data_IF_051404915959
#
_entry.id   IF_051404915959
#
_cell.length_a   1.000
_cell.length_b   1.000
_cell.length_c   1.000
_cell.angle_alpha   90.00
_cell.angle_beta   90.00
_cell.angle_gamma   90.00
#
_symmetry.space_group_name_H-M   'P 1'
#
loop_
_entity.id
_entity.type
_entity.pdbx_description
1 polymer ?
#
# COMPACT_ATOMS: atom_id res chain seq x y z
N UNK A 1 -37.80 -46.98 -25.50
CA UNK A 1 -38.52 -45.62 -24.98
C UNK A 1 -37.63 -44.73 -24.00
N UNK A 2 -36.79 -45.39 -22.95
CA UNK A 2 -36.19 -44.36 -22.42
C UNK A 2 -34.99 -43.39 -22.70
N UNK A 3 -34.15 -43.45 -23.92
CA UNK A 3 -33.86 -42.45 -24.51
C UNK A 3 -34.15 -41.36 -25.60
N UNK A 4 -35.33 -41.00 -25.33
CA UNK A 4 -36.16 -40.31 -25.78
C UNK A 4 -36.62 -39.12 -24.77
N UNK A 5 -36.45 -39.02 -23.78
CA UNK A 5 -36.97 -37.94 -22.18
C UNK A 5 -35.45 -37.36 -22.33
N UNK A 6 -34.18 -38.10 -22.39
CA UNK A 6 -33.11 -37.19 -22.24
C UNK A 6 -32.71 -36.14 -23.79
N UNK A 7 -33.05 -36.36 -24.31
CA UNK A 7 -32.79 -35.33 -25.67
C UNK A 7 -33.87 -34.40 -25.56
N UNK A 8 -34.98 -34.16 -24.97
CA UNK A 8 -35.47 -32.91 -24.54
C UNK A 8 -35.07 -31.99 -23.34
N UNK A 9 -34.70 -32.95 -22.26
CA UNK A 9 -33.66 -32.43 -21.27
C UNK A 9 -32.57 -31.42 -21.87
N UNK A 10 -31.94 -31.95 -22.54
CA UNK A 10 -30.90 -31.52 -23.15
C UNK A 10 -31.36 -30.26 -24.62
N UNK A 11 -32.13 -30.39 -25.19
CA UNK A 11 -32.71 -29.19 -25.66
C UNK A 11 -33.09 -27.95 -24.94
N UNK A 12 -33.73 -28.43 -23.85
CA UNK A 12 -34.42 -27.40 -22.89
C UNK A 12 -32.99 -26.89 -21.82
N UNK A 13 -31.88 -27.03 -21.59
CA UNK A 13 -31.02 -26.56 -21.15
C UNK A 13 -30.25 -25.64 -21.89
N UNK A 14 -29.94 -26.49 -23.69
CA UNK A 14 -29.35 -25.24 -24.09
C UNK A 14 -30.09 -24.27 -24.88
N UNK A 15 -31.22 -24.23 -25.04
CA UNK A 15 -32.48 -23.23 -25.06
C UNK A 15 -32.28 -21.79 -23.74
N UNK A 16 -32.14 -21.85 -22.86
CA UNK A 16 -32.10 -21.53 -21.24
C UNK A 16 -30.45 -20.89 -21.41
N UNK A 17 -29.31 -21.71 -22.09
CA UNK A 17 -28.14 -21.48 -22.13
C UNK A 17 -27.95 -20.23 -23.21
N UNK A 18 -28.46 -20.22 -24.26
CA UNK A 18 -28.61 -19.39 -25.17
C UNK A 18 -29.25 -18.28 -25.07
N UNK A 19 -30.35 -18.02 -24.11
CA UNK A 19 -31.13 -17.11 -23.54
C UNK A 19 -30.54 -16.91 -22.61
N UNK A 20 -29.68 -17.06 -21.76
CA UNK A 20 -28.93 -16.31 -20.85
C UNK A 20 -27.44 -15.35 -21.72
N UNK A 21 -26.69 -16.52 -22.73
CA UNK A 21 -26.06 -15.53 -23.29
C UNK A 21 -26.54 -14.45 -24.51
N UNK A 22 -27.76 -14.58 -24.79
CA UNK A 22 -28.33 -13.37 -25.31
C UNK A 22 -28.38 -11.85 -24.55
N UNK A 23 -29.13 -12.16 -23.39
CA UNK A 23 -28.82 -11.39 -22.39
C UNK A 23 -27.59 -10.69 -21.40
N UNK A 24 -26.81 -11.45 -21.72
CA UNK A 24 -25.61 -10.97 -21.07
C UNK A 24 -25.09 -10.58 -22.29
N UNK A 25 -24.76 -10.32 -23.80
CA UNK A 25 -24.55 -9.74 -24.67
C UNK A 25 -25.25 -8.68 -24.59
N UNK A 26 -26.61 -8.32 -24.53
CA UNK A 26 -27.71 -7.26 -24.48
C UNK A 26 -26.82 -6.17 -23.79
N UNK A 27 -27.33 -6.77 -22.31
CA UNK A 27 -26.22 -6.15 -21.17
C UNK A 27 -24.90 -5.26 -21.35
N UNK A 28 -23.77 -6.09 -22.31
CA UNK A 28 -22.10 -5.43 -22.36
C UNK A 28 -22.75 -4.59 -23.77
N UNK A 29 -23.48 -4.74 -24.64
CA UNK A 29 -23.87 -4.01 -25.72
C UNK A 29 -24.64 -2.39 -24.90
N UNK A 30 -25.11 -2.57 -23.71
CA UNK A 30 -25.95 -0.69 -23.39
C UNK A 30 -24.23 -0.25 -22.04
N UNK A 31 -23.94 -1.44 -21.48
CA UNK A 31 -22.32 -0.14 -21.26
C UNK A 31 -21.82 -0.11 -22.47
N UNK A 32 -21.44 -0.31 -23.67
CA UNK A 32 -20.75 0.20 -23.73
C UNK A 32 -21.27 1.73 -24.91
N UNK A 33 -22.48 1.55 -25.30
CA UNK A 33 -23.35 2.64 -25.56
C UNK A 33 -23.62 3.58 -24.16
N UNK A 34 -22.87 3.44 -23.06
CA UNK A 34 -22.95 4.10 -21.93
C UNK A 34 -21.72 5.22 -21.55
N UNK A 35 -20.48 3.84 -21.98
CA UNK A 35 -19.14 4.62 -22.21
C UNK A 35 -18.97 5.64 -23.37
N UNK A 36 -19.98 4.95 -24.36
CA UNK A 36 -19.30 6.39 -26.00
C UNK A 36 -20.24 7.48 -25.29
N UNK A 37 -21.36 7.31 -24.55
CA UNK A 37 -21.91 8.71 -24.00
C UNK A 37 -21.13 9.70 -22.91
N UNK A 38 -20.84 9.00 -22.29
CA UNK A 38 -19.73 9.20 -21.00
C UNK A 38 -18.52 9.96 -21.42
N UNK A 39 -18.31 9.23 -22.55
CA UNK A 39 -16.70 9.54 -23.20
C UNK A 39 -17.10 10.86 -24.31
N UNK A 40 -18.42 11.13 -24.44
CA UNK A 40 -18.73 12.40 -25.74
C UNK A 40 -18.89 13.58 -24.47
N UNK A 41 -19.82 13.35 -23.20
CA UNK A 41 -19.83 14.51 -22.39
C UNK A 41 -18.35 14.72 -21.98
N UNK A 42 -17.52 14.21 -21.52
CA UNK A 42 -16.11 14.19 -20.91
C UNK A 42 -15.29 15.11 -22.35
N UNK A 43 -15.29 14.78 -23.38
CA UNK A 43 -14.42 15.61 -24.45
C UNK A 43 -15.18 16.96 -24.49
N UNK A 44 -16.55 16.77 -24.75
CA UNK A 44 -17.13 17.85 -24.38
C UNK A 44 -16.77 19.18 -23.50
N UNK A 45 -16.80 18.41 -22.20
CA UNK A 45 -16.31 19.14 -21.08
C UNK A 45 -14.84 19.70 -20.99
N UNK A 46 -13.60 19.02 -22.12
CA UNK A 46 -12.60 19.33 -22.19
C UNK A 46 -12.82 20.41 -23.17
N UNK A 47 -13.35 20.51 -24.59
CA UNK A 47 -13.40 21.19 -25.03
C UNK A 47 -13.72 23.07 -24.82
N UNK A 48 -14.85 22.92 -24.13
CA UNK A 48 -15.27 24.06 -23.07
C UNK A 48 -14.69 24.41 -22.09
N UNK A 49 -13.76 23.62 -21.59
CA UNK A 49 -12.28 24.26 -20.75
C UNK A 49 -11.60 25.05 -21.90
N UNK A 50 -11.13 24.03 -22.75
CA UNK A 50 -10.09 24.44 -23.81
C UNK A 50 -10.33 26.23 -24.40
N UNK A 51 -11.33 26.57 -24.73
CA UNK A 51 -12.34 27.29 -25.57
C UNK A 51 -11.46 28.52 -24.43
N UNK A 52 -12.14 28.46 -23.25
CA UNK A 52 -11.92 29.73 -22.56
C UNK A 52 -10.80 29.66 -22.24
N UNK A 53 -9.52 28.96 -22.03
CA UNK A 53 -8.02 29.78 -21.92
C UNK A 53 -7.28 29.63 -23.50
N UNK A 54 -8.08 29.66 -24.37
CA UNK A 54 -7.35 29.24 -25.76
C UNK A 54 -7.70 31.34 -26.17
N UNK A 55 -8.40 31.95 -25.61
CA UNK A 55 -9.08 32.81 -26.08
C UNK A 55 -7.50 33.71 -25.76
N UNK A 56 -6.86 34.93 -26.30
CA UNK A 56 -5.67 35.43 -26.49
C UNK A 56 -5.82 36.76 -25.93
N UNK A 57 -5.46 36.97 -24.34
CA UNK A 57 -5.70 38.56 -23.81
C UNK A 57 -4.92 39.27 -24.63
N UNK A 58 -5.98 40.06 -25.45
CA UNK A 58 -5.59 40.83 -26.32
C UNK A 58 -5.13 42.63 -25.72
N UNK A 59 -4.97 42.26 -24.19
CA UNK A 59 -4.58 43.75 -23.24
C UNK A 59 -3.02 43.55 -23.16
N UNK A 60 -1.93 43.20 -23.70
CA UNK A 60 -0.49 42.90 -23.24
C UNK A 60 0.05 43.48 -24.46
N UNK A 61 -0.48 44.06 -25.12
CA UNK A 61 0.67 44.76 -25.94
C UNK A 61 0.85 46.23 -25.44
N UNK A 62 2.08 46.63 -24.58
CA UNK A 62 2.77 48.42 -24.08
C UNK A 62 3.34 48.09 -22.86
N UNK A 63 3.99 47.49 -22.48
CA UNK A 63 5.52 47.80 -22.15
C UNK A 63 6.55 46.91 -22.16
N UNK A 64 7.57 46.94 -23.24
CA UNK A 64 9.04 46.89 -23.21
C UNK A 64 9.52 47.94 -24.36
N UNK A 65 9.47 48.81 -24.13
CA UNK A 65 10.60 49.67 -25.22
C UNK A 65 11.10 50.63 -24.02
N UNK A 66 12.60 50.54 -23.50
CA UNK A 66 13.18 51.51 -22.72
C UNK A 66 14.67 50.90 -22.20
N UNK A 67 15.54 50.13 -22.69
CA UNK A 67 16.70 50.31 -21.72
C UNK A 67 18.15 50.03 -22.41
N UNK A 68 18.35 50.36 -23.47
CA UNK A 68 19.67 50.44 -24.31
C UNK A 68 20.65 51.46 -24.07
N UNK A 69 21.06 51.62 -22.93
CA UNK A 69 22.74 52.25 -23.25
C UNK A 69 23.15 52.07 -21.77
N UNK A 70 24.02 51.75 -21.31
CA UNK A 70 25.69 52.11 -20.65
C UNK A 70 26.57 51.19 -20.71
N UNK A 71 27.78 51.62 -21.54
CA UNK A 71 28.89 50.42 -21.49
C UNK A 71 29.75 51.32 -20.26
N UNK A 72 30.63 50.80 -19.93
CA UNK A 72 31.89 50.99 -18.79
C UNK A 72 32.20 50.08 -18.08
N UNK A 73 33.40 48.95 -17.88
CA UNK A 73 34.81 49.23 -18.19
C UNK A 73 35.46 48.69 -17.36
N UNK A 74 36.75 47.93 -17.74
CA UNK A 74 37.40 46.89 -17.06
C UNK A 74 37.67 47.69 -15.83
N UNK A 75 38.15 46.67 -14.76
CA UNK A 75 39.47 46.46 -13.74
C UNK A 75 39.52 45.27 -13.17
N UNK A 76 40.98 44.46 -12.76
CA UNK A 76 41.77 43.59 -12.11
C UNK A 76 41.67 43.55 -10.68
N UNK A 77 41.53 42.22 -10.28
CA UNK A 77 42.39 41.86 -9.09
C UNK A 77 42.39 43.03 -7.58
N UNK A 78 42.46 42.43 -6.37
CA UNK A 78 43.06 42.06 -5.73
C UNK A 78 42.24 41.49 -4.30
N UNK A 79 43.19 40.38 -3.73
CA UNK A 79 42.46 39.71 -2.45
C UNK A 79 42.07 40.06 -1.25
N UNK A 80 41.17 40.08 -0.53
CA UNK A 80 41.15 39.80 1.09
C UNK A 80 39.89 39.22 1.73
N UNK A 81 40.42 38.66 2.81
CA UNK A 81 39.29 38.15 3.58
C UNK A 81 37.97 39.00 4.77
N UNK A 82 36.70 38.07 4.61
CA UNK A 82 35.79 38.07 5.38
C UNK A 82 35.41 39.23 6.12
N UNK A 83 33.86 39.51 5.97
CA UNK A 83 32.79 39.01 6.87
C UNK A 83 31.42 38.86 6.46
N UNK A 84 30.40 38.25 6.69
CA UNK A 84 29.21 38.08 6.54
C UNK A 84 27.70 38.69 7.02
N UNK A 85 27.61 39.55 6.31
CA UNK A 85 26.09 40.52 6.29
C UNK A 85 25.79 40.43 4.79
N UNK A 86 25.07 40.38 4.35
CA UNK A 86 23.61 40.76 3.34
C UNK A 86 23.05 39.29 2.87
N UNK A 87 22.04 38.87 3.14
CA UNK A 87 20.93 38.29 2.07
C UNK A 87 20.04 38.82 2.56
N UNK A 88 19.79 40.18 1.82
CA UNK A 88 18.62 41.21 1.58
C UNK A 88 18.11 40.73 0.18
N UNK A 89 17.55 39.97 -0.60
CA UNK A 89 16.63 39.85 -1.82
C UNK A 89 15.86 38.46 -1.82
N UNK A 90 15.14 38.78 -1.76
CA UNK A 90 13.58 37.43 -2.22
C UNK A 90 12.33 37.54 -1.32
N UNK A 91 11.82 38.54 -0.94
CA UNK A 91 10.45 38.50 -0.41
C UNK A 91 9.35 39.63 -1.12
N UNK A 92 9.12 39.45 -2.30
CA UNK A 92 7.93 39.35 -2.84
C UNK A 92 6.93 38.60 -2.69
N UNK A 93 5.55 38.76 -2.36
CA UNK A 93 3.92 38.11 -2.74
C UNK A 93 3.45 36.87 -1.51
N UNK A 94 3.53 37.23 -0.26
CA UNK A 94 3.10 36.00 0.66
C UNK A 94 2.01 36.96 1.82
N UNK A 95 1.59 38.17 0.69
CA UNK A 95 1.21 39.23 2.45
C UNK A 95 -0.49 39.52 2.11
N UNK A 96 -1.14 38.17 1.21
CA UNK A 96 -2.43 38.68 0.76
C UNK A 96 -3.83 37.56 0.99
N UNK A 97 -2.83 36.59 2.02
CA UNK A 97 -4.32 35.84 2.88
C UNK A 97 -4.65 35.82 4.35
N UNK A 98 -4.18 36.61 5.08
CA UNK A 98 -4.63 36.66 6.28
C UNK A 98 -5.68 37.53 6.53
N UNK A 99 -6.49 38.25 5.23
CA UNK A 99 -7.53 39.07 5.88
C UNK A 99 -9.16 38.84 6.01
N UNK A 100 -9.11 37.57 6.15
CA UNK A 100 -10.77 37.15 6.58
C UNK A 100 -10.86 35.90 7.32
N UNK A 101 -10.49 35.90 8.14
CA UNK A 101 -10.41 35.09 9.68
C UNK A 101 -10.68 35.72 10.70
N UNK A 102 -11.27 36.88 11.15
CA UNK A 102 -11.49 37.64 12.17
C UNK A 102 -12.93 38.00 12.77
N UNK A 103 -13.62 36.73 12.53
CA UNK A 103 -15.07 37.27 13.70
C UNK A 103 -15.64 35.86 13.41
N UNK A 104 -14.76 35.15 15.25
CA UNK A 104 -15.78 34.64 16.21
C UNK A 104 -15.22 34.05 17.22
N UNK A 105 -16.00 35.28 18.09
CA UNK A 105 -15.64 35.16 19.67
C UNK A 105 -15.03 33.87 20.34
N UNK A 106 -14.60 33.94 21.42
CA UNK A 106 -13.88 32.72 22.05
C UNK A 106 -15.17 33.23 23.52
N UNK A 107 -15.49 31.98 23.82
CA UNK A 107 -16.34 31.94 25.04
C UNK A 107 -15.54 31.00 25.67
N UNK A 108 -14.85 31.22 27.06
CA UNK A 108 -14.30 30.59 27.95
C UNK A 108 -15.08 29.33 28.43
N UNK A 109 -14.82 28.51 28.74
CA UNK A 109 -15.06 27.05 29.11
C UNK A 109 -14.62 26.91 30.40
N UNK A 110 -15.01 26.03 31.48
CA UNK A 110 -14.22 26.01 32.70
C UNK A 110 -13.12 24.57 32.67
N UNK A 111 -12.24 25.17 33.94
CA UNK A 111 -11.56 24.01 34.49
C UNK A 111 -12.56 23.23 35.06
N UNK A 112 -11.95 21.30 34.67
CA UNK A 112 -12.30 20.55 35.12
C UNK A 112 -11.49 19.91 35.75
N UNK A 113 -11.97 19.44 36.89
CA UNK A 113 -10.80 19.03 37.99
C UNK A 113 -10.50 17.67 37.85
N UNK A 114 -8.64 17.68 38.26
CA UNK A 114 -8.21 16.24 38.55
C UNK A 114 -9.56 15.09 39.00
N UNK A 115 -9.36 13.79 39.04
CA UNK A 115 -9.91 12.81 39.65
C UNK A 115 -8.98 11.97 39.53
N UNK A 116 -8.01 11.39 40.41
CA UNK A 116 -7.27 10.82 40.67
C UNK A 116 -7.78 8.97 40.54
N UNK A 117 -7.70 8.39 39.35
CA UNK A 117 -7.64 6.93 39.74
C UNK A 117 -6.41 6.30 40.42
N UNK A 118 -6.34 4.95 41.08
CA UNK A 118 -5.57 4.24 42.15
C UNK A 118 -4.58 2.91 40.64
N UNK A 119 -3.35 3.04 40.55
CA UNK A 119 -2.99 2.08 39.66
C UNK A 119 -2.79 0.65 40.43
N UNK A 120 -3.31 -0.24 39.23
CA UNK A 120 -3.53 -1.76 39.59
C UNK A 120 -1.85 -1.86 39.24
N UNK A 121 -1.08 -3.28 39.69
CA UNK A 121 -0.14 -3.74 39.61
C UNK A 121 -0.42 -4.88 38.82
N UNK A 122 1.09 -4.72 37.97
CA UNK A 122 0.95 -5.39 36.34
C UNK A 122 1.98 -6.62 36.72
N UNK A 123 1.81 -7.35 36.30
CA UNK A 123 2.56 -8.62 36.71
C UNK A 123 3.69 -8.60 35.65
N UNK A 124 5.06 -8.49 36.52
CA UNK A 124 6.29 -9.19 35.73
C UNK A 124 6.89 -9.89 35.60
N UNK A 125 6.64 -11.07 34.65
CA UNK A 125 7.69 -12.33 33.59
C UNK A 125 8.55 -11.65 33.46
N UNK A 126 10.10 -11.53 34.46
CA UNK A 126 10.93 -12.41 33.95
C UNK A 126 11.20 -13.36 33.49
N UNK A 127 11.71 -13.20 32.51
CA UNK A 127 12.46 -14.53 31.36
C UNK A 127 13.70 -14.50 31.50
N UNK A 128 14.29 -15.11 32.19
CA UNK A 128 16.11 -14.99 32.38
C UNK A 128 16.01 -16.37 31.93
N UNK A 129 16.74 -16.36 30.12
CA UNK A 129 16.96 -17.61 29.55
C UNK A 129 18.86 -17.73 29.99
N UNK A 130 18.91 -18.41 30.36
CA UNK A 130 20.45 -18.64 31.03
C UNK A 130 20.70 -19.37 30.00
N UNK A 131 21.63 -18.81 29.30
CA UNK A 131 22.27 -19.30 27.87
C UNK A 131 24.02 -19.75 28.75
N UNK A 132 23.82 -21.22 29.17
CA UNK A 132 25.24 -21.90 29.66
C UNK A 132 25.64 -22.62 28.63
N UNK A 133 26.61 -22.04 27.79
CA UNK A 133 27.84 -22.78 26.77
C UNK A 133 28.03 -24.58 27.13
N UNK A 134 27.25 -25.01 26.15
CA UNK A 134 27.48 -26.10 25.56
C UNK A 134 28.63 -25.75 23.84
N UNK A 135 29.63 -25.50 24.24
CA UNK A 135 30.55 -25.65 22.98
C UNK A 135 30.84 -27.38 22.81
N UNK A 136 29.87 -27.25 21.82
CA UNK A 136 29.99 -28.89 20.67
C UNK A 136 30.13 -28.73 19.23
N UNK A 137 30.46 -28.85 18.42
CA UNK A 137 30.51 -29.03 17.12
C UNK A 137 29.06 -29.15 16.21
N UNK A 138 28.47 -28.23 15.87
CA UNK A 138 27.17 -28.34 15.22
C UNK A 138 27.39 -27.42 14.24
N UNK A 139 27.98 -27.85 12.86
CA UNK A 139 27.55 -27.37 11.69
C UNK A 139 26.89 -27.60 10.34
N UNK A 140 26.18 -29.06 10.90
CA UNK A 140 25.67 -30.00 10.17
C UNK A 140 23.45 -29.90 10.21
N UNK A 141 23.33 -29.18 11.33
CA UNK A 141 22.08 -29.14 11.97
C UNK A 141 21.18 -28.08 11.00
N UNK A 142 21.78 -26.90 10.43
CA UNK A 142 21.36 -25.71 9.99
C UNK A 142 20.63 -25.97 8.02
N UNK A 143 21.65 -27.34 7.99
CA UNK A 143 21.13 -27.87 6.27
C UNK A 143 19.68 -28.31 6.29
N UNK A 144 19.31 -29.36 7.74
CA UNK A 144 18.40 -30.18 7.60
C UNK A 144 16.94 -29.81 7.68
N UNK A 145 16.69 -28.65 7.95
CA UNK A 145 15.23 -28.07 7.96
C UNK A 145 15.04 -27.99 6.86
N UNK A 146 15.96 -27.07 5.84
CA UNK A 146 15.80 -26.68 4.85
C UNK A 146 15.35 -27.79 3.81
N UNK A 147 16.11 -29.14 3.88
CA UNK A 147 16.00 -30.20 2.96
C UNK A 147 14.87 -31.02 3.20
N UNK A 148 14.34 -31.35 4.81
CA UNK A 148 12.65 -32.06 5.19
C UNK A 148 11.50 -30.96 4.19
N UNK A 149 11.45 -29.55 4.07
CA UNK A 149 10.51 -29.34 3.77
C UNK A 149 10.27 -29.08 1.88
N UNK A 150 11.12 -30.20 1.56
CA UNK A 150 10.63 -29.97 -0.20
C UNK A 150 10.48 -31.29 -0.43
N UNK A 151 10.33 -32.74 0.13
CA UNK A 151 10.04 -34.26 -0.08
C UNK A 151 8.83 -34.67 0.14
N UNK A 152 7.97 -34.03 0.93
CA UNK A 152 6.28 -34.40 1.35
C UNK A 152 5.10 -33.45 0.19
N UNK A 153 5.65 -33.10 -0.58
CA UNK A 153 4.02 -32.93 -1.62
C UNK A 153 4.51 -32.98 -2.78
N UNK A 154 4.73 -34.25 -3.13
CA UNK A 154 4.76 -34.53 -5.32
C UNK A 154 3.59 -35.57 -5.05
N UNK A 155 2.38 -35.14 -5.67
CA UNK A 155 1.46 -35.68 -5.93
C UNK A 155 1.07 -34.55 -7.27
N UNK A 156 1.14 -35.24 -8.37
CA UNK A 156 1.37 -34.19 -9.71
C UNK A 156 -0.53 -33.88 -10.24
N UNK A 157 -0.47 -32.67 -9.32
CA UNK A 157 -1.94 -32.12 -10.02
C UNK A 157 -1.28 -31.60 -10.88
N UNK A 158 -2.24 -30.93 -12.15
CA UNK A 158 -1.20 -29.84 -12.81
C UNK A 158 -1.31 -28.52 -12.31
N UNK A 159 -0.10 -28.36 -11.82
CA UNK A 159 0.12 -27.39 -10.90
C UNK A 159 0.27 -25.63 -11.32
N UNK A 160 -0.90 -25.09 -11.54
CA UNK A 160 -0.62 -23.96 -11.82
C UNK A 160 0.33 -22.74 -11.43
N UNK A 161 1.21 -22.84 -12.39
CA UNK A 161 2.84 -22.01 -12.28
C UNK A 161 2.56 -21.11 -11.61
N UNK A 162 1.61 -20.24 -11.94
CA UNK A 162 0.96 -19.12 -11.46
C UNK A 162 1.01 -18.77 -9.48
N UNK A 163 0.27 -19.68 -9.15
CA UNK A 163 0.01 -19.86 -8.16
C UNK A 163 0.75 -19.55 -6.78
N UNK A 164 1.66 -20.39 -7.37
CA UNK A 164 3.29 -19.86 -6.68
C UNK A 164 4.00 -19.31 -6.95
N UNK A 165 4.08 -18.19 -7.85
CA UNK A 165 4.48 -17.45 -8.03
C UNK A 165 4.60 -15.84 -6.86
N UNK A 166 5.46 -15.87 -6.00
CA UNK A 166 5.27 -14.80 -4.80
C UNK A 166 5.01 -13.69 -5.40
N UNK A 167 5.26 -13.18 -6.25
CA UNK A 167 4.70 -11.88 -7.16
C UNK A 167 3.80 -11.87 -7.65
N UNK A 168 2.67 -12.51 -7.77
CA UNK A 168 1.44 -12.68 -8.53
C UNK A 168 0.57 -11.86 -7.55
N UNK A 169 -0.59 -10.96 -8.26
CA UNK A 169 -1.42 -10.11 -7.68
C UNK A 169 -2.53 -10.90 -8.25
N UNK A 170 -3.80 -11.65 -7.39
CA UNK A 170 -5.00 -11.83 -7.52
C UNK A 170 -5.94 -10.64 -7.00
N UNK A 171 -7.56 -10.39 -8.22
CA UNK A 171 -8.35 -9.90 -7.18
C UNK A 171 -9.16 -11.19 -6.58
N UNK A 172 -9.81 -11.18 -5.42
CA UNK A 172 -10.69 -11.55 -4.85
C UNK A 172 -12.03 -11.49 -5.30
N UNK A 173 -12.99 -12.87 -5.90
CA UNK A 173 -13.64 -12.75 -6.70
C UNK A 173 -15.12 -12.02 -5.73
N UNK A 174 -15.11 -12.33 -4.56
CA UNK A 174 -16.18 -12.09 -3.49
C UNK A 174 -15.70 -10.74 -2.49
N UNK A 175 -14.57 -10.81 -2.39
CA UNK A 175 -14.59 -9.17 -1.71
C UNK A 175 -13.83 -8.14 -2.79
N UNK A 176 -13.53 -8.21 -4.06
CA UNK A 176 -12.79 -7.62 -4.53
C UNK A 176 -11.21 -6.95 -4.31
N UNK A 177 -10.82 -6.94 -3.20
CA UNK A 177 -9.70 -7.03 -2.80
C UNK A 177 -8.74 -7.60 -3.49
N UNK A 178 -7.34 -7.05 -4.04
CA UNK A 178 -5.89 -7.32 -4.64
C UNK A 178 -5.28 -8.21 -3.39
N UNK A 179 -4.72 -9.45 -3.88
CA UNK A 179 -3.95 -10.15 -2.72
C UNK A 179 -2.91 -10.12 -3.76
N UNK A 180 -1.55 -9.71 -3.05
CA UNK A 180 -0.58 -10.07 -3.44
C UNK A 180 1.03 -11.05 -2.59
N UNK A 181 1.64 -11.99 -3.61
CA UNK A 181 1.86 -13.32 -3.08
C UNK A 181 1.10 -14.43 -3.68
N UNK A 182 2.63 -15.59 -3.09
CA UNK A 182 2.09 -16.62 -3.81
C UNK A 182 0.90 -17.53 -3.08
N UNK A 183 0.24 -18.80 -3.24
CA UNK A 183 -0.30 -19.47 -2.57
C UNK A 183 -0.78 -19.31 -0.89
N UNK A 184 0.27 -19.24 -0.10
CA UNK A 184 0.39 -18.85 1.34
C UNK A 184 -0.76 -17.32 1.53
N UNK A 185 -0.37 -16.69 0.87
CA UNK A 185 -1.14 -15.13 1.06
C UNK A 185 -2.75 -15.64 0.49
N UNK A 186 -2.82 -16.46 -0.38
CA UNK A 186 -4.12 -16.39 -1.12
C UNK A 186 -4.90 -17.76 -0.60
N UNK A 187 -4.63 -18.62 0.30
CA UNK A 187 -5.01 -19.40 1.67
C UNK A 187 -5.60 -18.81 2.50
N UNK A 188 -4.50 -17.58 3.35
CA UNK A 188 -4.21 -16.99 4.81
C UNK A 188 -6.04 -16.21 3.75
N UNK A 189 -6.16 -15.60 2.92
CA UNK A 189 -6.86 -14.55 2.72
C UNK A 189 -8.25 -14.94 2.97
N UNK A 190 -8.58 -16.80 2.05
CA UNK A 190 -9.33 -17.30 1.78
C UNK A 190 -10.00 -17.64 2.98
N UNK A 191 -9.66 -17.87 4.48
CA UNK A 191 -9.43 -18.21 5.56
C UNK A 191 -10.22 -17.86 6.36
N UNK A 192 -10.26 -16.06 5.63
CA UNK A 192 -11.50 -14.87 6.24
C UNK A 192 -12.54 -14.57 5.56
N UNK A 193 -12.94 -16.04 4.47
CA UNK A 193 -14.29 -15.48 3.66
C UNK A 193 -14.93 -17.17 4.76
N UNK A 194 -14.02 -18.26 4.37
CA UNK A 194 -14.35 -19.58 4.41
C UNK A 194 -14.43 -19.73 6.61
N UNK A 195 -15.11 -20.38 6.71
CA UNK A 195 -15.07 -21.01 8.38
C UNK A 195 -13.85 -22.28 8.54
N UNK A 196 -13.34 -22.59 7.70
CA UNK A 196 -12.22 -23.22 7.88
C UNK A 196 -11.32 -22.77 8.84
N UNK A 197 -10.64 -23.69 9.62
CA UNK A 197 -9.57 -23.12 10.64
C UNK A 197 -8.95 -24.40 11.21
N UNK A 198 -7.94 -23.98 11.23
CA UNK A 198 -6.86 -25.23 11.68
C UNK A 198 -7.11 -25.57 13.31
N UNK A 199 -7.01 -26.79 13.59
CA UNK A 199 -7.52 -27.39 14.77
C UNK A 199 -6.48 -27.22 15.32
N UNK A 200 -6.05 -26.94 16.76
CA UNK A 200 -4.77 -26.71 17.76
C UNK A 200 -4.41 -28.76 18.02
N UNK A 201 -3.17 -29.06 17.64
CA UNK A 201 -2.37 -30.04 17.00
C UNK A 201 -2.53 -30.82 19.17
N UNK A 202 -3.16 -30.05 20.19
CA UNK A 202 -2.40 -30.44 21.76
C UNK A 202 -3.81 -31.39 21.65
N UNK A 203 -3.58 -32.70 22.64
CA UNK A 203 -4.64 -33.32 23.37
C UNK A 203 -5.51 -32.47 23.95
N UNK A 204 -6.60 -32.92 23.90
CA UNK A 204 -7.97 -31.94 24.40
C UNK A 204 -8.10 -30.65 24.35
N UNK A 205 -7.52 -30.06 23.49
CA UNK A 205 -7.87 -28.43 22.56
C UNK A 205 -8.48 -28.52 21.57
N UNK A 206 -9.71 -28.15 21.70
CA UNK A 206 -10.91 -28.08 20.87
C UNK A 206 -10.68 -26.92 19.92
N UNK A 207 -9.54 -25.81 20.23
CA UNK A 207 -9.79 -24.64 19.57
C UNK A 207 -9.37 -24.38 18.03
N UNK A 208 -10.59 -24.07 17.33
CA UNK A 208 -10.33 -23.84 15.92
C UNK A 208 -9.90 -22.17 15.46
N UNK A 209 -8.58 -22.26 15.09
CA UNK A 209 -8.17 -20.88 14.64
C UNK A 209 -7.74 -20.44 13.39
N UNK A 210 -7.71 -19.36 12.87
CA UNK A 210 -6.80 -19.15 11.80
C UNK A 210 -5.13 -19.47 12.02
N UNK A 211 -4.78 -19.59 10.80
CA UNK A 211 -3.29 -19.90 10.63
C UNK A 211 -2.49 -19.33 12.07
N UNK A 212 -2.64 -17.71 11.74
CA UNK A 212 -1.56 -17.00 12.73
C UNK A 212 -2.15 -16.90 14.11
N UNK A 213 -3.42 -17.37 14.16
CA UNK A 213 -4.08 -17.12 15.43
C UNK A 213 -3.70 -18.62 16.28
N UNK A 214 -3.35 -19.37 15.37
CA UNK A 214 -3.04 -21.01 16.02
C UNK A 214 -1.74 -20.95 16.76
N UNK A 215 -0.87 -20.48 16.14
CA UNK A 215 0.49 -20.16 16.46
C UNK A 215 0.60 -19.63 17.54
N UNK A 216 -0.31 -18.03 17.94
CA UNK A 216 -0.28 -17.19 19.04
C UNK A 216 -0.79 -18.33 20.06
N UNK A 217 -1.93 -19.11 19.95
CA UNK A 217 -2.75 -19.69 20.93
C UNK A 217 -1.89 -20.99 21.35
N UNK A 218 -1.12 -21.75 20.87
CA UNK A 218 -0.23 -22.17 21.41
C UNK A 218 0.83 -21.74 22.25
N UNK A 219 1.35 -20.62 21.86
CA UNK A 219 2.14 -19.45 22.74
C UNK A 219 1.54 -19.31 23.84
N UNK A 220 0.37 -19.03 24.36
CA UNK A 220 -0.43 -18.37 25.51
C UNK A 220 -1.13 -19.06 26.07
N UNK A 221 -2.07 -20.52 25.44
CA UNK A 221 -2.75 -21.19 26.17
C UNK A 221 -1.85 -22.21 26.38
N UNK A 222 -1.24 -22.85 25.85
CA UNK A 222 -0.38 -24.29 25.64
C UNK A 222 1.04 -23.99 26.36
N UNK A 223 1.64 -22.63 26.85
CA UNK A 223 2.52 -21.97 27.17
C UNK A 223 4.17 -22.32 26.30
N UNK A 224 3.90 -22.95 25.22
CA UNK A 224 4.56 -23.45 24.65
C UNK A 224 5.05 -22.72 23.38
N UNK A 225 6.56 -22.86 22.68
CA UNK A 225 6.83 -22.22 21.53
C UNK A 225 7.12 -23.22 20.20
N UNK A 226 7.01 -22.90 19.08
CA UNK A 226 7.28 -23.81 18.04
C UNK A 226 8.70 -24.28 18.03
N UNK A 227 9.56 -23.58 18.58
CA UNK A 227 10.80 -23.78 19.09
C UNK A 227 11.35 -24.98 19.91
N UNK A 228 10.00 -25.15 21.19
CA UNK A 228 10.02 -25.79 22.19
C UNK A 228 9.70 -27.78 21.76
N UNK A 229 9.06 -27.49 20.76
CA UNK A 229 8.34 -28.78 20.21
C UNK A 229 8.85 -29.74 20.04
N UNK A 230 8.84 -31.39 20.51
CA UNK A 230 10.04 -32.22 20.37
C UNK A 230 9.06 -32.69 18.86
N UNK A 231 9.87 -33.57 18.10
CA UNK A 231 9.88 -34.22 16.92
C UNK A 231 8.26 -34.40 16.41
N UNK A 232 7.50 -35.32 17.67
CA UNK A 232 5.87 -35.58 17.36
C UNK A 232 5.07 -34.75 17.02
N UNK A 233 5.03 -33.58 18.51
CA UNK A 233 4.13 -32.12 18.24
C UNK A 233 4.90 -31.30 16.90
N UNK A 234 5.90 -31.07 16.61
CA UNK A 234 5.85 -30.74 15.11
C UNK A 234 5.16 -31.39 14.40
N UNK A 235 5.39 -32.72 13.59
CA UNK A 235 4.74 -33.50 13.14
C UNK A 235 3.05 -33.34 12.88
N UNK A 236 2.95 -33.42 13.82
CA UNK A 236 1.51 -33.09 14.37
C UNK A 236 1.25 -31.57 13.65
N UNK A 237 1.57 -30.77 14.17
CA UNK A 237 1.23 -29.48 13.79
C UNK A 237 1.35 -29.28 12.12
N UNK A 238 2.31 -29.71 11.43
CA UNK A 238 2.68 -29.93 10.23
C UNK A 238 1.55 -30.52 9.52
N UNK A 239 0.90 -31.55 9.78
CA UNK A 239 -0.34 -32.61 9.41
C UNK A 239 -1.54 -31.78 9.51
N UNK A 240 -2.14 -30.83 10.63
CA UNK A 240 -2.76 -30.46 10.85
C UNK A 240 -2.80 -29.04 10.32
N UNK A 241 -1.42 -28.44 9.43
CA UNK A 241 -1.62 -27.46 8.59
C UNK A 241 -1.54 -27.70 7.23
N UNK A 242 -1.06 -29.16 6.93
CA UNK A 242 -1.17 -29.33 5.41
C UNK A 242 -2.86 -29.85 5.19
N UNK A 243 -2.88 -30.08 6.09
CA UNK A 243 -4.64 -30.76 5.93
C UNK A 243 -5.57 -29.21 5.74
N UNK A 244 -5.54 -28.33 6.24
CA UNK A 244 -5.74 -26.59 6.28
C UNK A 244 -5.32 -26.28 4.49
N UNK A 245 -4.08 -26.76 4.45
CA UNK A 245 -3.54 -25.97 3.14
C UNK A 245 -4.40 -26.14 2.34
N UNK A 246 -4.77 -28.06 2.41
CA UNK A 246 -5.08 -28.84 0.92
C UNK A 246 -6.36 -28.40 0.92
N UNK A 247 -7.30 -28.04 1.83
CA UNK A 247 -8.62 -27.73 2.25
C UNK A 247 -8.79 -26.41 1.30
N UNK A 248 -7.85 -25.36 2.18
CA UNK A 248 -7.96 -24.14 1.39
C UNK A 248 -7.85 -23.81 0.43
N UNK A 249 -6.53 -25.15 -0.94
CA UNK A 249 -6.43 -24.86 -1.90
C UNK A 249 -7.89 -25.50 -3.16
N UNK A 250 -8.83 -25.95 -2.57
CA UNK A 250 -9.99 -26.59 -3.14
C UNK A 250 -10.84 -25.26 -3.03
N UNK A 251 -10.39 -24.21 -2.32
CA UNK A 251 -11.18 -22.88 -2.85
C UNK A 251 -10.81 -21.77 -3.36
N UNK A 252 -9.34 -21.97 -4.21
CA UNK A 252 -8.56 -21.16 -4.67
C UNK A 252 -9.42 -20.61 -5.91
N UNK A 253 -9.62 -21.77 -6.76
CA UNK A 253 -10.27 -21.73 -8.07
C UNK A 253 -12.07 -20.79 -8.05
N UNK A 254 -12.60 -20.77 -6.88
CA UNK A 254 -13.86 -20.24 -6.21
C UNK A 254 -13.31 -18.52 -6.17
N UNK A 255 -12.38 -18.07 -5.03
CA UNK A 255 -11.85 -17.19 -4.93
C UNK A 255 -10.71 -16.77 -5.91
N UNK A 256 -10.21 -16.77 -6.80
CA UNK A 256 -8.88 -16.56 -7.12
C UNK A 256 -9.16 -17.33 -8.72
N UNK A 257 -10.27 -16.99 -9.37
CA UNK A 257 -10.27 -17.44 -11.01
C UNK A 257 -9.10 -16.87 -11.35
N UNK A 258 -8.84 -18.00 -12.72
CA UNK A 258 -7.50 -17.52 -13.33
C UNK A 258 -7.86 -15.98 -13.86
N UNK A 259 -8.86 -15.69 -14.39
CA UNK A 259 -9.69 -14.14 -15.00
C UNK A 259 -9.16 -13.62 -13.80
N UNK A 260 -8.87 -13.37 -12.95
CA UNK A 260 -8.58 -12.26 -11.51
C UNK A 260 -7.17 -12.12 -11.16
N UNK A 261 -6.44 -12.76 -12.12
CA UNK A 261 -4.91 -13.01 -12.20
C UNK A 261 -4.65 -11.45 -12.76
N UNK A 262 -4.03 -10.83 -12.17
CA UNK A 262 -3.87 -8.87 -12.23
C UNK A 262 -2.49 -9.00 -12.59
N UNK A 263 -2.05 -9.87 -13.11
CA UNK A 263 -0.21 -9.82 -13.09
C UNK A 263 0.46 -10.54 -12.09
N UNK A 264 2.19 -9.50 -12.14
CA UNK A 264 2.98 -9.98 -11.14
C UNK A 264 3.21 -8.40 -10.96
N UNK A 265 3.48 -8.12 -9.59
CA UNK A 265 4.38 -7.15 -8.61
C UNK A 265 5.48 -6.63 -9.51
N UNK A 266 6.70 -7.27 -10.07
CA UNK A 266 6.99 -6.91 -11.27
C UNK A 266 6.57 -6.05 -12.49
N UNK A 267 5.89 -7.07 -12.67
CA UNK A 267 5.23 -5.92 -14.21
C UNK A 267 4.03 -4.94 -13.66
N UNK A 268 3.76 -4.96 -12.58
CA UNK A 268 3.06 -3.47 -11.75
C UNK A 268 3.92 -2.46 -11.26
N UNK A 269 5.21 -2.55 -11.02
CA UNK A 269 6.66 -1.67 -10.51
C UNK A 269 7.76 -1.72 -11.25
N UNK A 270 8.09 -2.14 -12.73
CA UNK A 270 8.88 -1.93 -13.34
C UNK A 270 8.86 -0.34 -13.18
N UNK A 271 9.51 0.48 -12.31
CA UNK A 271 9.19 1.31 -11.67
C UNK A 271 9.99 1.98 -13.55
N UNK A 272 9.02 2.73 -14.66
CA UNK A 272 9.62 3.41 -16.14
C UNK A 272 10.62 4.10 -15.63
N UNK A 273 11.25 4.87 -14.75
CA UNK A 273 11.97 5.63 -14.49
C UNK A 273 13.27 5.17 -14.61
N UNK A 274 14.40 5.77 -15.20
CA UNK A 274 16.07 4.96 -14.22
C UNK A 274 16.66 5.73 -12.97
N UNK A 275 16.90 4.73 -12.38
CA UNK A 275 17.86 4.77 -10.91
C UNK A 275 18.13 6.38 -10.89
N UNK A 276 18.84 6.66 -11.65
CA UNK A 276 19.80 8.20 -11.39
C UNK A 276 18.81 9.05 -11.17
N UNK A 277 18.80 10.34 -10.47
CA UNK A 277 18.34 11.78 -10.03
C UNK A 277 18.78 12.77 -11.26
N UNK A 278 18.08 12.83 -12.34
CA UNK A 278 18.90 14.08 -13.15
C UNK A 278 19.30 15.34 -12.16
N UNK A 279 18.53 15.42 -11.04
CA UNK A 279 19.31 16.78 -10.50
C UNK A 279 20.44 16.79 -9.70
N UNK A 280 20.55 15.50 -8.82
CA UNK A 280 21.71 15.68 -8.39
C UNK A 280 22.20 14.15 -8.05
N UNK A 281 22.59 12.82 -9.28
CA UNK A 281 23.21 12.24 -9.18
C UNK A 281 22.62 10.67 -8.31
N UNK A 282 21.44 11.21 -7.33
CA UNK A 282 21.45 9.78 -6.29
C UNK A 282 20.91 8.83 -7.41
N UNK A 283 21.33 7.58 -7.00
CA UNK A 283 20.92 6.28 -7.28
C UNK A 283 19.70 5.64 -6.60
N UNK A 284 18.48 5.52 -6.99
CA UNK A 284 17.31 4.83 -6.24
C UNK A 284 16.68 3.98 -7.25
N UNK A 285 16.70 2.51 -6.67
CA UNK A 285 16.17 1.11 -7.50
C UNK A 285 14.89 0.81 -7.05
N UNK A 286 14.22 1.99 -6.00
CA UNK A 286 12.70 1.60 -5.73
C UNK A 286 12.01 2.84 -6.07
N UNK A 287 10.65 2.51 -6.77
CA UNK A 287 9.84 3.69 -7.11
C UNK A 287 9.31 4.77 -5.26
N UNK A 288 9.02 4.37 -4.07
CA UNK A 288 8.96 4.70 -3.12
C UNK A 288 10.16 5.64 -2.97
N UNK A 289 11.47 5.06 -2.97
CA UNK A 289 12.65 5.85 -3.00
C UNK A 289 12.80 7.21 -3.65
N UNK A 290 12.38 7.15 -5.31
CA UNK A 290 12.36 7.97 -6.20
C UNK A 290 11.19 9.18 -5.65
N UNK A 291 9.69 9.02 -4.78
CA UNK A 291 8.65 9.34 -4.71
C UNK A 291 9.83 10.33 -3.49
N UNK A 292 10.15 9.52 -2.70
CA UNK A 292 10.62 10.23 -1.32
C UNK A 292 11.88 11.44 -1.97
N UNK A 293 12.59 11.15 -2.77
CA UNK A 293 13.52 11.81 -2.97
C UNK A 293 13.00 13.11 -3.71
N UNK A 294 12.04 13.20 -4.56
CA UNK A 294 11.39 14.33 -5.47
C UNK A 294 10.84 14.99 -4.21
N UNK A 295 10.13 14.63 -3.76
CA UNK A 295 9.51 14.95 -2.12
C UNK A 295 10.89 16.15 -1.54
N UNK A 296 12.03 15.32 -1.51
CA UNK A 296 13.12 16.43 -0.66
C UNK A 296 13.29 17.83 -1.43
N UNK A 297 13.42 16.86 -2.70
CA UNK A 297 14.01 18.51 -3.80
C UNK A 297 13.03 19.31 -4.13
N UNK A 298 11.52 19.02 -3.94
CA UNK A 298 10.45 20.40 -3.63
C UNK A 298 10.36 20.31 -2.53
N UNK A 299 10.92 20.38 -1.52
CA UNK A 299 10.70 20.73 -0.19
C UNK A 299 9.25 20.76 0.31
N UNK A 300 8.81 19.20 0.23
CA UNK A 300 6.85 18.61 0.57
C UNK A 300 7.25 18.50 1.42
N UNK A 301 6.30 19.03 2.48
CA UNK A 301 6.16 18.31 4.09
C UNK A 301 4.16 18.57 4.18
N UNK A 302 4.07 17.33 5.02
CA UNK A 302 2.48 17.33 5.45
C UNK A 302 2.99 17.88 6.71
N UNK A 303 1.62 18.49 7.39
CA UNK A 303 1.42 18.74 9.04
C UNK A 303 0.96 17.44 9.40
N UNK A 304 1.82 17.38 10.96
CA UNK A 304 1.03 16.23 11.67
C UNK A 304 -0.34 16.00 11.58
N UNK A 305 -0.82 14.84 11.80
CA UNK A 305 -2.63 14.12 11.36
C UNK A 305 -3.19 14.96 12.96
N UNK A 306 -2.29 15.43 14.24
CA UNK A 306 -2.99 15.58 15.66
C UNK A 306 -3.21 16.77 15.50
N UNK A 307 -4.37 16.96 16.04
CA UNK A 307 -5.29 18.05 16.24
C UNK A 307 -4.36 18.98 17.45
N UNK A 308 -3.67 20.52 16.64
CA UNK A 308 -2.96 21.44 17.32
C UNK A 308 -1.28 21.36 17.68
N UNK A 309 -1.06 19.81 17.08
CA UNK A 309 0.52 19.75 16.38
C UNK A 309 0.87 20.65 14.96
N UNK A 310 1.54 21.63 15.21
CA UNK A 310 2.05 22.13 14.08
C UNK A 310 3.52 21.90 13.67
N UNK A 311 4.06 20.57 13.83
CA UNK A 311 4.91 20.01 12.97
C UNK A 311 4.44 20.21 11.95
N UNK A 312 5.83 20.51 10.77
CA UNK A 312 5.77 19.71 9.23
C UNK A 312 7.05 18.75 8.92
N UNK A 313 6.27 17.97 8.53
CA UNK A 313 6.94 16.71 8.54
C UNK A 313 7.10 16.03 6.91
N UNK A 314 8.13 15.46 6.62
CA UNK A 314 8.34 14.79 5.30
C UNK A 314 7.31 13.23 5.66
N UNK A 315 7.00 12.87 4.22
CA UNK A 315 5.74 11.77 4.39
C UNK A 315 6.22 10.82 5.18
N UNK A 316 7.48 10.41 5.28
CA UNK A 316 8.03 8.75 6.04
C UNK A 316 8.72 9.00 7.40
N UNK A 317 8.37 10.45 7.88
CA UNK A 317 8.80 11.00 9.28
C UNK A 317 7.09 11.22 9.97
N UNK A 318 5.86 11.20 9.46
CA UNK A 318 5.00 11.10 9.86
C UNK A 318 4.59 10.15 11.01
N UNK A 319 4.67 8.81 10.32
CA UNK A 319 4.48 7.85 11.18
C UNK A 319 5.66 7.53 12.50
N UNK A 320 6.65 7.92 12.38
CA UNK A 320 7.65 8.27 14.04
C UNK A 320 7.50 9.39 14.34
N UNK A 321 6.85 10.46 14.28
CA UNK A 321 6.68 11.21 14.80
C UNK A 321 5.32 11.02 15.83
N UNK A 322 4.26 10.73 15.09
CA UNK A 322 2.89 10.62 15.67
C UNK A 322 3.16 8.99 16.56
N UNK A 323 4.13 8.48 16.54
CA UNK A 323 4.57 7.50 17.45
C UNK A 323 5.01 7.79 18.53
N UNK A 324 6.40 8.08 18.31
CA UNK A 324 6.85 8.79 19.26
C UNK A 324 7.03 10.27 20.24
N UNK A 325 5.68 11.08 19.64
CA UNK A 325 5.81 12.33 20.55
C UNK A 325 4.17 12.62 20.85
N UNK A 326 3.62 11.49 20.26
CA UNK A 326 2.12 11.18 20.74
C UNK A 326 1.38 9.95 21.12
N UNK A 327 2.42 9.27 20.93
CA UNK A 327 2.86 7.79 21.42
C UNK A 327 1.11 6.97 20.64
N UNK A 328 0.85 7.36 19.54
CA UNK A 328 -0.51 6.82 18.96
C UNK A 328 0.25 6.30 17.78
N UNK A 329 -0.29 5.50 16.83
CA UNK A 329 -0.34 4.83 15.76
C UNK A 329 -1.43 6.00 14.90
N UNK A 330 -0.75 5.89 13.32
CA UNK A 330 -1.57 6.62 12.39
C UNK A 330 -3.21 5.43 12.64
N UNK A 331 -2.83 4.26 12.49
CA UNK A 331 -4.61 3.38 12.45
C UNK A 331 -5.60 3.98 13.81
N UNK A 332 -4.62 4.77 14.78
CA UNK A 332 -5.98 5.04 15.91
C UNK A 332 -5.93 6.32 15.32
N UNK A 333 -6.11 7.12 14.51
CA UNK A 333 -6.59 8.35 14.74
C UNK A 333 -7.96 8.87 14.37
N UNK A 334 -8.25 9.71 14.89
CA UNK A 334 -9.93 10.00 14.89
C UNK A 334 -10.28 10.34 13.47
N UNK A 335 -11.07 9.94 13.13
CA UNK A 335 -11.80 10.49 11.93
C UNK A 335 -11.60 12.06 11.51
N UNK A 336 -11.64 13.15 12.57
CA UNK A 336 -11.32 14.70 12.54
C UNK A 336 -10.02 14.70 11.91
N UNK A 337 -8.94 13.63 12.54
CA UNK A 337 -7.80 13.89 12.14
C UNK A 337 -7.32 13.04 10.56
N UNK A 338 -7.87 11.80 10.35
CA UNK A 338 -7.28 11.01 9.72
C UNK A 338 -7.92 11.55 7.99
N UNK A 339 -9.04 11.99 7.83
CA UNK A 339 -9.73 12.40 6.62
C UNK A 339 -8.84 13.78 6.32
N UNK A 340 -8.66 14.53 7.02
CA UNK A 340 -7.27 15.74 6.18
C UNK A 340 -6.13 15.34 5.92
N UNK A 341 -5.90 14.96 7.17
CA UNK A 341 -4.67 14.01 7.15
C UNK A 341 -3.93 13.08 5.65
N UNK A 342 -5.28 12.15 5.21
CA UNK A 342 -5.05 11.35 3.73
C UNK A 342 -5.66 12.27 2.92
N UNK A 343 -6.23 13.29 2.58
CA UNK A 343 -6.40 14.22 1.94
C UNK A 343 -4.97 14.95 1.53
N UNK A 344 -4.56 15.76 2.62
CA UNK A 344 -3.19 16.23 2.08
C UNK A 344 -1.91 15.15 1.51
N UNK A 345 -2.37 13.65 2.21
CA UNK A 345 -1.24 12.88 1.49
C UNK A 345 -1.40 12.38 0.34
N UNK A 346 -2.65 12.20 -0.23
CA UNK A 346 -3.05 12.59 -1.56
C UNK A 346 -2.64 13.96 -2.18
N UNK A 347 -2.69 14.92 -1.64
CA UNK A 347 -2.32 15.54 -2.69
C UNK A 347 -0.67 16.10 -2.82
N UNK A 348 -0.12 15.46 -1.79
CA UNK A 348 1.55 15.55 -2.01
C UNK A 348 2.11 14.28 -2.80
N UNK A 349 1.30 13.34 -2.95
CA UNK A 349 1.66 12.43 -3.79
C UNK A 349 1.75 12.52 -5.58
N UNK A 350 0.28 13.77 -5.19
CA UNK A 350 -0.11 14.00 -7.30
C UNK A 350 0.76 14.68 -7.33
N UNK A 351 1.42 15.57 -6.68
CA UNK A 351 2.53 16.72 -7.26
C UNK A 351 3.79 16.12 -7.31
N UNK A 352 4.54 15.07 -6.24
CA UNK A 352 5.72 14.35 -6.86
C UNK A 352 5.02 13.40 -8.04
N UNK A 353 4.14 12.60 -8.33
CA UNK A 353 3.72 12.19 -9.73
C UNK A 353 3.77 13.00 -10.59
N UNK A 354 3.38 14.12 -10.63
CA UNK A 354 3.71 14.95 -11.87
C UNK A 354 4.94 15.81 -11.95
N UNK A 355 6.20 15.57 -11.11
CA UNK A 355 6.83 16.58 -10.40
C UNK A 355 8.35 15.18 -11.27
N UNK A 356 7.72 13.81 -10.65
CA UNK A 356 8.90 12.63 -11.07
C UNK A 356 9.63 12.36 -12.59
N UNK A 357 8.63 13.33 -13.38
CA UNK A 357 9.11 13.50 -15.09
C UNK A 357 10.31 13.74 -15.03
N UNK A 358 10.40 14.96 -14.12
CA UNK A 358 11.75 15.95 -14.22
C UNK A 358 12.73 15.58 -13.91
N UNK A 359 12.86 14.79 -12.78
CA UNK A 359 13.92 14.09 -11.99
C UNK A 359 14.53 12.79 -12.20
N UNK A 360 13.73 12.12 -12.74
CA UNK A 360 14.35 10.94 -13.88
C UNK A 360 13.91 10.45 -15.29
N UNK A 361 14.68 9.94 -15.88
CA UNK A 361 14.10 9.73 -17.60
C UNK A 361 13.65 8.52 -17.52
N UNK A 362 12.57 8.22 -18.35
CA UNK A 362 12.04 7.49 -18.90
C UNK A 362 12.86 6.41 -19.54
N UNK A 363 12.61 5.12 -18.84
CA UNK A 363 13.47 3.73 -19.77
C UNK A 363 12.48 3.76 -20.98
N UNK A 364 12.76 3.61 -22.10
CA UNK A 364 12.26 3.30 -22.98
C UNK A 364 12.05 1.72 -23.64
N UNK A 365 10.83 1.48 -23.85
CA UNK A 365 10.73 -0.49 -23.56
C UNK A 365 10.61 -0.82 -22.27
N UNK A 366 9.27 0.18 -21.50
CA UNK A 366 9.41 -0.63 -19.73
C UNK A 366 7.53 -0.93 -19.74
N UNK A 367 7.23 -0.21 -20.65
CA UNK A 367 5.60 -0.16 -21.24
C UNK A 367 5.16 -1.69 -21.02
#
# INVERSE_FOLDING_TARGET
MATCKNAEGRRKRMAMLTEEVVLKCQRLEYRVDQLEQDGSELIGRFMDFASRYSSPSSDVEGVLEEDARQGKGVRSRTDHEADPKDTTAFQYDLEKADRLGAQFGTQALPERASRDQPLLPQPTIKTECNNSGIESDAVESSNLLTFMHELACSSPSPRDPNLDNSDAIYQCEICKKQIAGGRSNLRLHISHHEVGRMECPFENCEAKLTPTAAYKHIAEVHERSVCTFNMEEFDALEEVKARFNKEMDTFTVKYFPPENFLGTTFAITKCVYAPECLKCGQKLTTTQGRSRHVAMHLNLRIGCPILGCKQKLTMGSVYTHVSTQHHRKVSQLTQEEDVPYRKAEKQLMDQIEMAIKYFFKLVPGSS
#
